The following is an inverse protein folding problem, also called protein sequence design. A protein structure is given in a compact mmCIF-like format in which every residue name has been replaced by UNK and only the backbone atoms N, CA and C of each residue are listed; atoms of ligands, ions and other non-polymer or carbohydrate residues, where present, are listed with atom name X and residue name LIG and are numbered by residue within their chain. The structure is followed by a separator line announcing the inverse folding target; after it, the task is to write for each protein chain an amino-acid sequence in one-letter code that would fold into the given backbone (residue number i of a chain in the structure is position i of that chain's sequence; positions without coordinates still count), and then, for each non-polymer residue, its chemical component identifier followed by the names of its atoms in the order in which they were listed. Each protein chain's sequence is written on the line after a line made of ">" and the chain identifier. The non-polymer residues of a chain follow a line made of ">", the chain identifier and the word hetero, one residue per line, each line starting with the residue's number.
data_IF_367056335784
#
_entry.id   IF_367056335784
#
_cell.length_a   1.000
_cell.length_b   1.000
_cell.length_c   1.000
_cell.angle_alpha   90.00
_cell.angle_beta   90.00
_cell.angle_gamma   90.00
#
_symmetry.space_group_name_H-M   'P 1'
#
loop_
_entity.id
_entity.type
_entity.pdbx_description
1 polymer ?
#
# COMPACT_ATOMS: atom_id res chain seq x y z
N UNK A 1 3.75 5.31 25.29
CA UNK A 1 3.15 4.20 24.81
C UNK A 1 1.34 4.19 24.84
N UNK A 2 0.55 4.54 25.40
CA UNK A 2 -0.90 5.12 25.83
C UNK A 2 -1.20 6.52 24.51
N UNK A 3 -0.55 7.30 24.05
CA UNK A 3 -0.55 8.59 23.55
C UNK A 3 -0.89 7.70 22.27
N UNK A 4 0.33 6.75 21.70
CA UNK A 4 0.51 5.81 20.56
C UNK A 4 -0.21 5.17 20.28
N UNK A 5 -0.77 4.29 21.36
CA UNK A 5 -1.81 3.45 21.52
C UNK A 5 -3.44 4.24 20.84
N UNK A 6 -3.99 5.17 21.24
CA UNK A 6 -4.96 6.05 20.81
C UNK A 6 -4.99 6.65 19.51
N UNK A 7 -3.74 7.12 18.82
CA UNK A 7 -3.32 7.27 17.97
C UNK A 7 -3.57 6.24 16.13
N UNK A 8 -3.85 4.81 17.09
CA UNK A 8 -3.54 3.57 16.11
C UNK A 8 -5.49 3.39 15.96
N UNK A 9 -6.11 4.29 16.79
CA UNK A 9 -7.58 3.18 17.23
C UNK A 9 -7.96 3.88 15.18
N UNK A 10 -8.90 3.65 15.02
CA UNK A 10 -9.82 3.81 14.17
C UNK A 10 -10.51 4.92 14.46
N UNK A 11 -11.55 6.08 13.53
CA UNK A 11 -12.07 7.01 14.01
C UNK A 11 -13.31 6.64 14.38
N UNK A 12 -14.14 5.22 13.44
CA UNK A 12 -14.96 4.79 13.84
C UNK A 12 -15.33 4.35 15.30
N UNK A 13 -13.87 3.78 15.92
CA UNK A 13 -13.91 3.26 17.19
C UNK A 13 -14.04 4.37 17.76
N UNK A 14 -13.32 5.47 17.94
CA UNK A 14 -13.32 6.65 18.85
C UNK A 14 -14.50 7.27 18.59
N UNK A 15 -15.36 7.07 17.36
CA UNK A 15 -16.60 8.29 17.36
C UNK A 15 -17.16 7.10 18.34
N UNK A 16 -17.50 5.83 18.69
CA UNK A 16 -18.32 4.79 19.28
C UNK A 16 -18.04 4.82 20.78
N UNK A 17 -16.70 5.15 20.80
CA UNK A 17 -16.36 5.47 21.79
C UNK A 17 -16.87 6.69 22.85
N UNK A 18 -16.61 7.75 22.08
CA UNK A 18 -16.85 9.01 22.61
C UNK A 18 -18.08 9.25 22.56
N UNK A 19 -19.01 8.73 21.74
CA UNK A 19 -20.79 8.65 21.67
C UNK A 19 -20.69 7.83 22.85
N UNK A 20 -20.51 6.50 23.25
CA UNK A 20 -20.85 5.51 24.54
C UNK A 20 -20.72 7.00 25.91
N UNK A 21 -19.43 7.55 25.42
CA UNK A 21 -18.83 8.08 27.12
C UNK A 21 -20.11 9.69 27.31
N UNK A 22 -20.67 10.01 25.73
CA UNK A 22 -21.68 11.12 25.76
C UNK A 22 -23.14 10.80 25.90
N UNK A 23 -23.40 9.34 26.35
CA UNK A 23 -24.50 9.01 25.98
C UNK A 23 -25.23 8.63 27.98
N UNK A 24 -23.85 8.49 28.76
CA UNK A 24 -24.40 7.84 29.99
C UNK A 24 -24.61 8.88 30.82
N UNK A 25 -23.76 10.66 30.64
CA UNK A 25 -25.00 11.27 31.46
C UNK A 25 -26.73 11.06 31.33
N UNK A 26 -27.00 11.08 29.60
CA UNK A 26 -28.31 10.89 29.57
C UNK A 26 -29.04 10.04 29.93
N UNK A 27 -28.32 9.16 30.04
CA UNK A 27 -28.99 7.53 30.47
C UNK A 27 -29.44 8.23 32.13
N UNK A 28 -28.57 8.49 32.46
CA UNK A 28 -28.65 9.23 34.26
C UNK A 28 -29.60 10.32 34.73
N UNK A 29 -29.70 11.08 33.35
CA UNK A 29 -30.60 11.92 33.46
C UNK A 29 -32.16 11.25 33.39
N UNK A 30 -32.43 10.39 32.13
CA UNK A 30 -33.58 9.84 31.63
C UNK A 30 -34.00 9.11 32.86
N UNK A 31 -32.92 8.45 33.72
CA UNK A 31 -33.57 7.49 34.85
C UNK A 31 -34.07 8.59 35.81
N UNK A 32 -33.65 9.85 36.14
CA UNK A 32 -33.78 10.35 37.21
C UNK A 32 -35.25 10.99 36.55
N UNK A 33 -35.44 11.18 35.31
CA UNK A 33 -36.26 11.53 34.94
C UNK A 33 -37.80 10.81 34.79
N UNK A 34 -37.34 9.74 34.48
CA UNK A 34 -38.48 8.80 34.44
C UNK A 34 -39.18 8.34 36.26
N UNK A 35 -38.27 8.12 37.19
CA UNK A 35 -38.69 8.45 38.46
C UNK A 35 -39.33 9.52 38.65
N UNK A 36 -39.05 10.63 38.73
CA UNK A 36 -39.96 12.02 38.66
C UNK A 36 -41.43 11.73 37.93
N UNK A 37 -41.21 11.43 36.96
CA UNK A 37 -42.85 11.17 35.91
C UNK A 37 -43.49 10.21 36.45
N UNK A 38 -43.00 8.85 36.44
CA UNK A 38 -43.90 7.53 37.20
C UNK A 38 -43.59 7.06 38.65
N UNK A 39 -42.89 7.92 39.47
CA UNK A 39 -42.27 7.74 40.51
C UNK A 39 -42.63 6.16 41.11
N UNK A 40 -42.27 5.41 39.88
CA UNK A 40 -41.69 3.90 40.05
C UNK A 40 -40.15 3.50 39.90
N UNK A 41 -40.20 2.67 40.86
CA UNK A 41 -38.08 2.13 40.77
C UNK A 41 -38.03 1.25 39.80
N UNK A 42 -39.19 0.81 39.70
CA UNK A 42 -38.82 -0.60 38.54
C UNK A 42 -38.62 -0.28 36.86
N UNK A 43 -39.44 1.34 36.85
CA UNK A 43 -39.33 1.53 35.64
C UNK A 43 -38.26 2.49 35.56
N UNK A 44 -37.66 3.10 36.39
CA UNK A 44 -36.46 3.60 36.44
C UNK A 44 -35.42 2.88 36.28
N UNK A 45 -35.33 1.48 37.01
CA UNK A 45 -34.11 0.38 36.54
C UNK A 45 -34.24 0.00 35.44
N UNK A 46 -34.88 -0.01 34.96
CA UNK A 46 -35.55 0.13 33.54
C UNK A 46 -34.79 0.33 32.68
N UNK A 47 -34.11 1.81 33.20
CA UNK A 47 -33.42 2.50 32.34
C UNK A 47 -31.94 2.45 32.48
N UNK A 48 -31.94 2.20 34.09
CA UNK A 48 -30.34 2.69 34.37
C UNK A 48 -29.70 0.75 33.47
N UNK A 49 -30.31 0.11 34.01
CA UNK A 49 -30.15 -1.34 33.50
C UNK A 49 -29.11 -1.71 31.90
N UNK A 50 -30.10 -0.57 31.10
CA UNK A 50 -29.18 -0.65 29.68
C UNK A 50 -28.34 0.32 29.40
N UNK A 51 -27.01 -0.01 29.40
CA UNK A 51 -26.05 0.46 29.12
C UNK A 51 -25.45 0.36 27.68
N UNK A 52 -25.01 1.50 26.83
CA UNK A 52 -24.84 1.42 25.21
C UNK A 52 -23.33 1.39 25.65
N UNK A 53 -22.78 1.52 26.61
CA UNK A 53 -21.05 1.56 26.86
C UNK A 53 -20.81 0.76 26.67
N UNK A 54 -21.09 -0.47 27.06
CA UNK A 54 -20.16 -1.92 27.51
C UNK A 54 -20.16 -2.09 25.78
N UNK A 55 -21.37 -2.28 25.28
CA UNK A 55 -21.54 -2.97 24.02
C UNK A 55 -20.98 -2.26 22.95
N UNK A 56 -20.86 -1.00 22.65
CA UNK A 56 -19.57 -0.45 21.99
C UNK A 56 -18.17 -0.29 22.31
N UNK A 57 -18.22 0.22 23.15
CA UNK A 57 -16.18 -0.40 23.78
C UNK A 57 -15.70 -1.50 23.81
N UNK A 58 -16.79 -2.73 23.57
CA UNK A 58 -16.44 -4.05 23.73
C UNK A 58 -16.32 -4.78 22.51
N UNK A 59 -17.82 -4.80 21.27
CA UNK A 59 -18.06 -5.04 20.23
C UNK A 59 -16.78 -4.75 18.63
N UNK A 60 -16.21 -3.71 19.24
CA UNK A 60 -15.89 -2.85 17.79
C UNK A 60 -14.17 -2.73 17.82
N UNK A 61 -13.51 -2.40 19.00
CA UNK A 61 -11.96 -3.39 19.08
C UNK A 61 -12.09 -4.61 18.60
N UNK A 62 -12.73 -5.71 19.13
CA UNK A 62 -12.85 -7.21 18.54
C UNK A 62 -12.98 -7.39 17.41
N UNK A 63 -13.99 -6.46 17.01
CA UNK A 63 -14.06 -6.27 15.50
C UNK A 63 -12.75 -6.08 14.66
N UNK A 64 -11.98 -5.17 15.40
CA UNK A 64 -10.51 -4.66 14.17
C UNK A 64 -9.63 -5.46 14.45
N UNK A 65 -9.67 -6.16 15.67
CA UNK A 65 -8.25 -7.16 16.17
C UNK A 65 -8.96 -8.51 15.29
N UNK A 66 -10.21 -9.03 15.13
CA UNK A 66 -10.26 -10.03 14.01
C UNK A 66 -10.13 -9.90 12.88
N UNK A 67 -10.27 -8.32 12.78
CA UNK A 67 -10.30 -8.11 10.74
C UNK A 67 -8.16 -7.87 10.89
N UNK A 68 -7.71 -7.89 12.08
CA UNK A 68 -6.42 -7.97 11.53
C UNK A 68 -5.40 -9.56 11.54
N UNK A 69 -6.38 -10.43 12.59
CA UNK A 69 -5.69 -11.58 12.30
C UNK A 69 -6.11 -11.92 11.59
N UNK A 70 -6.96 -11.75 10.50
CA UNK A 70 -7.60 -12.60 9.26
C UNK A 70 -6.26 -12.03 8.17
N UNK A 71 -5.95 -10.70 8.09
CA UNK A 71 -5.25 -9.97 7.59
C UNK A 71 -4.03 -10.82 7.49
N UNK A 72 -3.30 -11.05 8.53
CA UNK A 72 -2.63 -11.46 8.89
C UNK A 72 -2.26 -12.89 8.62
N UNK A 73 -3.30 -13.84 8.62
CA UNK A 73 -3.84 -15.15 7.66
C UNK A 73 -3.28 -15.20 6.08
N UNK A 74 -3.21 -13.59 5.77
CA UNK A 74 -3.10 -13.40 4.15
C UNK A 74 -1.70 -12.94 3.97
N UNK A 75 -0.83 -12.77 5.17
CA UNK A 75 0.81 -12.33 4.37
C UNK A 75 0.33 -10.81 5.14
N UNK A 76 -0.61 -9.95 5.62
CA UNK A 76 -0.77 -8.56 5.61
C UNK A 76 -0.66 -8.20 6.86
N UNK A 77 0.41 -7.52 7.62
CA UNK A 77 0.48 -6.93 8.82
C UNK A 77 0.14 -5.96 8.81
N UNK A 78 -0.53 -4.96 9.91
CA UNK A 78 -1.42 -3.89 9.57
C UNK A 78 -1.17 -3.59 11.16
N UNK A 79 -0.82 -2.17 10.94
CA UNK A 79 -0.29 -1.69 12.75
C UNK A 79 -1.39 -1.16 13.60
N UNK A 80 -2.65 -0.79 13.19
CA UNK A 80 -3.77 -0.25 13.72
C UNK A 80 -4.86 -0.44 12.68
N UNK A 81 -5.77 -0.15 13.47
CA UNK A 81 -7.85 -0.21 12.47
C UNK A 81 -7.57 1.32 12.12
N UNK A 82 -7.12 1.79 12.25
CA UNK A 82 -6.84 3.27 11.42
C UNK A 82 -6.70 3.24 9.81
N UNK A 83 -5.74 2.27 9.63
CA UNK A 83 -5.61 1.41 8.44
C UNK A 83 -6.30 0.89 7.92
N UNK A 84 -7.05 0.09 8.44
CA UNK A 84 -7.59 -0.47 7.57
C UNK A 84 -8.89 0.42 7.42
N UNK A 85 -9.58 1.51 8.13
CA UNK A 85 -10.42 2.51 7.85
C UNK A 85 -10.06 3.35 6.79
N UNK A 86 -8.81 3.39 6.36
CA UNK A 86 -8.15 4.71 5.30
C UNK A 86 -8.21 3.69 3.79
N UNK A 87 -7.93 2.53 4.37
CA UNK A 87 -8.03 1.27 2.98
C UNK A 87 -9.42 1.55 2.58
N UNK A 88 -10.28 1.01 3.12
CA UNK A 88 -11.87 1.08 3.73
C UNK A 88 -12.54 2.16 2.67
N UNK A 89 -11.88 3.66 3.18
CA UNK A 89 -12.53 4.43 2.50
C UNK A 89 -11.66 5.10 1.02
N UNK A 90 -10.70 4.86 1.15
CA UNK A 90 -9.73 5.16 -0.06
C UNK A 90 -10.39 5.21 -1.53
N UNK A 91 -10.37 6.25 -2.14
CA UNK A 91 -11.05 6.51 -3.12
C UNK A 91 -9.70 6.87 -4.55
N UNK A 92 -8.55 6.81 -3.85
CA UNK A 92 -7.06 6.95 -4.81
C UNK A 92 -6.06 6.04 -4.18
N UNK A 93 -5.11 5.42 -5.28
CA UNK A 93 -4.21 4.44 -4.97
C UNK A 93 -2.97 5.24 -5.80
N UNK A 94 -2.27 5.42 -5.07
CA UNK A 94 -0.68 5.61 -5.66
C UNK A 94 0.18 4.31 -5.84
N UNK A 95 0.46 4.58 -6.63
CA UNK A 95 1.60 3.08 -7.08
C UNK A 95 3.29 3.64 -7.01
N UNK A 96 3.88 3.11 -6.20
CA UNK A 96 5.99 3.18 -6.88
C UNK A 96 5.74 2.44 -8.60
N UNK A 97 6.30 2.79 -9.58
CA UNK A 97 6.02 1.55 -10.53
C UNK A 97 7.66 0.33 -10.11
N UNK A 98 8.90 0.98 -9.71
CA UNK A 98 10.16 -0.54 -9.57
C UNK A 98 9.59 -1.09 -7.83
N UNK A 99 9.74 -2.39 -7.89
CA UNK A 99 9.52 -3.27 -6.93
C UNK A 99 8.65 -3.19 -6.57
N UNK A 100 7.41 -2.36 -6.72
CA UNK A 100 5.61 -2.49 -6.35
C UNK A 100 5.08 -3.46 -7.91
N UNK A 101 4.64 -2.81 -8.91
CA UNK A 101 4.06 -3.03 -9.97
C UNK A 101 4.96 -4.36 -11.11
N UNK A 102 6.21 -3.66 -10.58
CA UNK A 102 8.00 -4.61 -10.96
C UNK A 102 8.46 -5.30 -10.22
N UNK A 103 9.51 -6.18 -10.56
CA UNK A 103 9.73 -7.29 -9.60
C UNK A 103 11.00 -6.73 -9.03
N UNK A 104 11.42 -5.74 -9.35
CA UNK A 104 12.69 -5.24 -9.43
C UNK A 104 13.85 -5.79 -9.84
N UNK A 105 13.89 -6.38 -11.01
CA UNK A 105 14.65 -7.66 -11.15
C UNK A 105 15.02 -6.72 -12.78
N UNK A 106 15.93 -5.91 -13.02
CA UNK A 106 15.96 -5.59 -14.23
C UNK A 106 16.77 -6.73 -15.47
N UNK A 107 16.15 -6.51 -16.49
CA UNK A 107 16.56 -7.66 -17.68
C UNK A 107 17.04 -6.90 -18.53
N UNK A 108 18.18 -7.23 -19.30
CA UNK A 108 18.55 -6.71 -20.92
C UNK A 108 17.81 -7.43 -21.99
N UNK A 109 16.71 -6.41 -22.18
CA UNK A 109 16.29 -6.99 -23.86
C UNK A 109 16.40 -6.63 -25.03
N UNK A 110 17.55 -5.92 -25.19
CA UNK A 110 17.90 -5.85 -26.64
C UNK A 110 19.23 -5.13 -26.17
N UNK A 111 20.24 -5.30 -27.10
CA UNK A 111 21.44 -4.13 -27.79
C UNK A 111 21.89 -4.45 -28.63
N UNK A 112 21.51 -2.60 -29.24
CA UNK A 112 21.58 -2.01 -30.25
C UNK A 112 23.21 -1.56 -30.24
N UNK A 113 23.82 -2.26 -31.55
CA UNK A 113 25.08 -2.01 -31.64
C UNK A 113 25.46 -0.70 -33.03
N UNK A 114 25.73 -0.27 -33.35
CA UNK A 114 26.41 1.37 -34.22
C UNK A 114 28.06 0.73 -34.51
N UNK A 115 28.00 0.93 -35.80
CA UNK A 115 29.14 0.96 -36.83
C UNK A 115 29.52 -0.64 -37.04
N UNK A 116 30.87 -1.25 -36.79
CA UNK A 116 30.93 -2.66 -36.72
C UNK A 116 31.24 -3.23 -35.90
N UNK A 117 30.68 -2.61 -34.27
CA UNK A 117 30.52 -3.43 -33.38
C UNK A 117 29.96 -4.73 -32.93
N UNK A 118 30.15 -5.39 -32.21
CA UNK A 118 29.14 -6.74 -32.26
C UNK A 118 28.49 -6.44 -30.90
N UNK A 119 27.86 -6.94 -30.63
CA UNK A 119 26.50 -6.86 -29.55
C UNK A 119 27.03 -7.54 -28.19
N UNK A 120 28.04 -8.56 -28.52
CA UNK A 120 28.45 -9.56 -27.21
C UNK A 120 30.25 -8.83 -26.74
N UNK A 121 30.39 -7.88 -27.58
CA UNK A 121 31.82 -7.37 -27.04
C UNK A 121 31.47 -6.05 -26.39
N UNK A 122 30.24 -5.67 -26.81
CA UNK A 122 29.37 -4.39 -26.34
C UNK A 122 29.09 -4.69 -24.79
N UNK A 123 28.49 -5.76 -24.66
CA UNK A 123 27.83 -6.52 -23.33
C UNK A 123 29.03 -6.38 -22.70
N UNK A 124 29.84 -7.18 -23.10
CA UNK A 124 30.93 -7.49 -22.25
C UNK A 124 31.97 -6.44 -21.80
N UNK A 125 32.32 -5.24 -22.72
CA UNK A 125 32.88 -4.30 -22.30
C UNK A 125 31.52 -2.96 -21.09
N UNK A 126 30.16 -3.35 -21.38
CA UNK A 126 29.65 -2.32 -20.75
C UNK A 126 29.44 -3.47 -19.18
N UNK A 127 29.38 -4.97 -19.13
CA UNK A 127 29.71 -5.42 -17.71
C UNK A 127 31.15 -5.54 -17.01
N UNK A 128 31.89 -5.08 -17.67
CA UNK A 128 33.39 -4.84 -17.23
C UNK A 128 33.50 -3.50 -16.58
N UNK A 129 32.92 -2.62 -16.75
CA UNK A 129 32.75 -1.49 -16.46
C UNK A 129 31.46 -1.34 -15.50
N UNK A 130 30.40 -1.95 -15.33
CA UNK A 130 29.37 -2.11 -14.33
C UNK A 130 29.63 -2.61 -13.26
N UNK A 131 30.34 -3.60 -13.22
CA UNK A 131 30.62 -4.71 -12.29
C UNK A 131 31.56 -3.97 -10.59
N UNK A 132 31.90 -2.96 -10.75
CA UNK A 132 32.59 -2.06 -10.09
C UNK A 132 31.42 -0.88 -9.22
N UNK A 133 30.28 -0.95 -9.65
CA UNK A 133 29.49 0.15 -9.32
C UNK A 133 28.06 -0.31 -8.86
N UNK A 134 27.57 -1.06 -8.63
CA UNK A 134 26.54 -2.44 -8.23
C UNK A 134 24.92 -1.36 -8.18
N UNK A 135 24.36 -1.02 -9.20
CA UNK A 135 23.25 -0.74 -8.81
C UNK A 135 22.35 -1.66 -9.92
N UNK A 136 20.93 -1.70 -9.88
CA UNK A 136 19.74 -2.26 -10.08
C UNK A 136 20.19 -2.42 -11.79
N UNK A 137 20.37 -1.86 -12.48
CA UNK A 137 20.77 -1.73 -13.80
C UNK A 137 22.03 -2.24 -14.39
N UNK A 138 22.93 -2.09 -13.46
CA UNK A 138 24.57 -2.74 -13.69
C UNK A 138 24.61 -4.00 -13.42
N UNK A 139 23.43 -4.43 -12.29
CA UNK A 139 23.40 -6.09 -12.27
C UNK A 139 23.02 -6.86 -13.29
N UNK A 140 21.59 -5.79 -13.98
CA UNK A 140 21.17 -6.66 -15.19
C UNK A 140 22.44 -6.82 -16.55
N UNK A 141 23.38 -6.17 -16.65
CA UNK A 141 23.81 -5.69 -17.21
C UNK A 141 25.30 -6.95 -17.31
N UNK A 142 25.43 -7.22 -16.08
CA UNK A 142 26.52 -8.02 -15.49
C UNK A 142 25.83 -10.03 -15.74
N UNK A 143 24.75 -9.37 -15.32
CA UNK A 143 23.90 -10.99 -15.28
C UNK A 143 23.58 -11.32 -16.90
N UNK A 144 23.36 -9.83 -17.74
CA UNK A 144 23.07 -10.76 -19.04
C UNK A 144 24.63 -11.62 -19.58
N UNK A 145 25.25 -10.50 -19.29
CA UNK A 145 26.65 -11.18 -19.53
C UNK A 145 27.09 -12.46 -19.34
N UNK A 146 27.18 -12.34 -18.02
CA UNK A 146 27.31 -14.14 -17.37
C UNK A 146 26.25 -15.35 -17.88
N UNK A 147 25.14 -15.00 -18.21
CA UNK A 147 23.93 -15.64 -19.30
C UNK A 147 24.70 -15.66 -20.59
N UNK A 148 25.33 -15.21 -20.68
CA UNK A 148 25.81 -15.25 -22.26
C UNK A 148 26.85 -16.13 -22.10
N UNK A 149 27.70 -16.17 -21.21
CA UNK A 149 29.03 -16.97 -20.75
C UNK A 149 30.22 -16.06 -21.11
N UNK A 150 30.16 -14.80 -20.99
CA UNK A 150 30.99 -13.73 -21.95
C UNK A 150 31.62 -13.69 -20.28
N UNK A 151 32.92 -14.48 -20.34
CA UNK A 151 33.63 -13.91 -19.21
C UNK A 151 34.32 -12.50 -19.48
N UNK A 152 34.91 -11.74 -18.54
CA UNK A 152 35.71 -10.74 -19.22
C UNK A 152 37.05 -10.58 -18.20
N UNK A 153 38.14 -10.67 -18.55
CA UNK A 153 39.21 -10.76 -17.76
C UNK A 153 39.53 -8.68 -17.55
N UNK A 154 39.63 -8.24 -16.64
CA UNK A 154 39.78 -6.25 -16.23
C UNK A 154 40.43 -6.24 -17.41
N UNK A 155 40.20 -5.19 -18.63
CA UNK A 155 40.88 -4.37 -19.40
C UNK A 155 41.16 -2.70 -19.62
N UNK A 156 40.63 -2.86 -18.19
CA UNK A 156 40.46 -1.20 -18.03
C UNK A 156 41.14 -0.71 -16.79
N UNK A 157 41.49 0.85 -16.91
CA UNK A 157 42.56 1.52 -15.94
C UNK A 157 41.82 2.17 -14.69
N UNK A 158 41.41 2.71 -13.99
CA UNK A 158 40.86 3.33 -13.51
C UNK A 158 39.91 3.76 -13.64
N UNK A 159 38.58 3.36 -13.02
CA UNK A 159 37.45 3.56 -13.24
C UNK A 159 36.82 5.10 -12.73
N UNK A 160 36.14 5.60 -12.96
CA UNK A 160 36.10 7.11 -12.41
C UNK A 160 34.44 6.91 -12.61
N UNK A 161 33.80 7.03 -11.36
CA UNK A 161 32.24 7.36 -11.39
C UNK A 161 32.12 8.96 -11.08
N UNK A 162 31.37 9.00 -11.93
CA UNK A 162 30.66 10.22 -12.07
C UNK A 162 29.08 9.98 -11.43
N UNK A 163 29.17 11.01 -10.07
CA UNK A 163 28.12 10.38 -9.09
C UNK A 163 25.97 10.95 -10.21
N UNK A 164 25.27 9.65 -10.16
CA UNK A 164 23.94 10.21 -10.48
C UNK A 164 24.12 9.83 -12.52
N UNK A 165 25.32 9.97 -13.27
CA UNK A 165 25.37 10.07 -14.81
C UNK A 165 26.12 8.83 -15.28
N UNK A 166 26.98 8.05 -14.70
CA UNK A 166 27.41 7.52 -15.44
C UNK A 166 28.68 6.68 -14.83
N UNK A 167 29.37 6.14 -15.42
CA UNK A 167 30.93 5.50 -15.66
C UNK A 167 31.82 5.85 -16.89
N UNK A 168 33.00 6.71 -16.64
CA UNK A 168 34.19 6.81 -17.36
C UNK A 168 35.06 6.24 -17.16
N UNK A 169 35.91 5.78 -18.03
CA UNK A 169 37.28 4.65 -17.66
C UNK A 169 38.33 4.47 -19.41
N UNK A 170 39.66 4.20 -18.89
CA UNK A 170 40.12 4.00 -20.14
C UNK A 170 40.16 2.42 -20.52
N UNK A 171 40.08 2.11 -21.77
CA UNK A 171 39.98 0.94 -22.12
C UNK A 171 41.00 0.70 -23.11
N UNK A 172 41.92 -0.08 -23.68
CA UNK A 172 43.09 -0.18 -24.46
C UNK A 172 43.30 1.21 -25.27
N UNK A 173 43.48 2.58 -24.30
CA UNK A 173 43.90 3.78 -24.35
C UNK A 173 42.98 4.49 -25.07
N UNK A 174 41.55 3.90 -25.12
CA UNK A 174 40.30 4.73 -25.67
C UNK A 174 39.69 5.23 -24.59
N UNK A 175 38.84 6.36 -24.28
CA UNK A 175 38.01 6.53 -23.12
C UNK A 175 36.54 6.06 -23.93
N UNK A 176 36.34 5.48 -22.59
CA UNK A 176 34.94 4.65 -22.71
C UNK A 176 34.32 5.08 -21.62
N UNK A 177 33.18 5.67 -22.00
CA UNK A 177 31.90 6.01 -21.23
C UNK A 177 30.58 5.81 -21.30
N UNK A 178 30.01 5.09 -20.12
CA UNK A 178 28.89 4.46 -20.06
C UNK A 178 27.65 4.97 -19.02
N UNK A 179 26.41 5.28 -19.76
CA UNK A 179 25.31 6.14 -18.28
C UNK A 179 24.47 6.72 -19.13
N UNK A 180 23.51 7.43 -18.66
CA UNK A 180 22.47 7.99 -19.50
C UNK A 180 22.28 8.64 -20.74
N UNK A 181 21.70 9.15 -21.56
CA UNK A 181 21.75 9.90 -22.43
C UNK A 181 22.15 11.40 -22.09
N UNK A 182 21.90 11.78 -21.44
CA UNK A 182 22.35 13.57 -20.58
C UNK A 182 23.60 13.26 -20.75
N UNK A 183 24.08 12.32 -20.20
CA UNK A 183 25.47 11.93 -19.99
C UNK A 183 26.82 11.94 -20.94
N UNK A 184 25.94 11.07 -22.00
CA UNK A 184 26.77 10.68 -23.19
C UNK A 184 26.57 11.41 -24.78
N UNK A 185 25.40 11.92 -24.49
CA UNK A 185 25.49 13.30 -25.98
C UNK A 185 24.34 14.28 -24.58
N UNK A 186 23.85 15.09 -25.38
CA UNK A 186 23.07 15.98 -25.16
C UNK A 186 21.90 15.82 -26.65
N UNK A 187 22.40 15.24 -27.42
CA UNK A 187 21.42 14.90 -28.35
C UNK A 187 21.22 13.33 -29.62
N UNK A 188 20.89 12.48 -28.67
CA UNK A 188 21.35 11.14 -29.79
C UNK A 188 20.11 10.76 -30.48
N UNK A 189 19.74 11.18 -31.16
CA UNK A 189 18.63 10.85 -31.99
C UNK A 189 18.74 9.57 -32.59
N UNK A 190 18.64 8.40 -31.55
CA UNK A 190 19.17 7.10 -32.23
C UNK A 190 16.88 6.65 -31.58
N UNK A 191 16.78 5.88 -33.12
CA UNK A 191 15.43 5.02 -32.87
C UNK A 191 15.48 3.81 -32.06
N UNK A 192 15.29 3.88 -30.66
CA UNK A 192 15.30 3.09 -29.36
C UNK A 192 14.02 2.66 -29.31
N UNK A 193 13.40 1.11 -28.92
CA UNK A 193 11.91 0.95 -28.66
C UNK A 193 12.25 2.27 -27.12
N UNK A 194 10.78 2.94 -27.07
CA UNK A 194 10.38 3.99 -26.25
C UNK A 194 9.35 2.59 -24.69
N UNK A 195 9.82 1.54 -24.85
CA UNK A 195 9.56 0.95 -23.08
C UNK A 195 10.43 0.85 -22.43
N UNK A 196 11.91 0.73 -23.09
CA UNK A 196 12.69 0.23 -22.03
C UNK A 196 13.54 2.04 -21.82
N UNK A 197 14.05 1.31 -20.55
CA UNK A 197 15.54 1.96 -20.21
C UNK A 197 16.71 1.79 -20.59
N UNK A 198 17.28 2.90 -21.16
CA UNK A 198 18.42 2.74 -22.21
C UNK A 198 19.82 3.29 -21.49
N UNK A 199 20.95 2.73 -21.40
CA UNK A 199 22.45 2.93 -21.29
C UNK A 199 23.22 3.05 -22.23
N UNK A 200 23.78 4.21 -22.72
CA UNK A 200 24.27 4.39 -23.86
C UNK A 200 25.51 3.95 -23.29
N UNK A 201 26.56 3.72 -24.46
CA UNK A 201 27.99 3.09 -24.48
C UNK A 201 28.51 4.24 -25.49
N UNK A 202 29.72 4.58 -24.85
CA UNK A 202 30.66 5.71 -25.96
C UNK A 202 31.58 4.92 -25.99
N UNK A 203 32.61 5.23 -27.14
CA UNK A 203 34.21 4.43 -27.04
C UNK A 203 34.69 5.48 -28.05
N UNK A 204 35.72 6.84 -27.36
CA UNK A 204 36.61 7.35 -27.73
C UNK A 204 35.82 8.87 -28.46
N UNK A 205 33.93 9.18 -27.55
CA UNK A 205 33.34 9.90 -28.02
C UNK A 205 32.53 9.97 -29.03
N UNK A 206 32.36 8.08 -29.73
CA UNK A 206 30.88 7.85 -30.69
C UNK A 206 30.40 6.77 -29.95
N UNK A 207 28.91 6.94 -30.36
CA UNK A 207 28.04 6.03 -29.83
C UNK A 207 28.63 4.55 -30.46
N UNK A 208 28.97 3.65 -29.49
CA UNK A 208 28.84 2.14 -29.63
C UNK A 208 27.59 1.09 -29.87
N UNK A 209 27.33 1.63 -28.21
CA UNK A 209 25.74 0.75 -28.64
C UNK A 209 24.68 1.44 -27.07
N UNK A 210 23.80 0.96 -27.42
CA UNK A 210 22.92 1.58 -26.59
C UNK A 210 22.05 -0.04 -26.19
N UNK A 211 22.70 -0.54 -24.86
CA UNK A 211 21.50 -1.74 -23.78
C UNK A 211 20.01 -1.25 -23.72
N UNK A 212 19.50 -1.77 -24.00
CA UNK A 212 18.07 -1.99 -23.72
C UNK A 212 17.73 -2.45 -22.57
N UNK A 213 17.13 -1.83 -21.33
CA UNK A 213 16.86 -2.44 -19.89
C UNK A 213 15.05 -2.28 -19.52
N UNK A 214 14.62 -3.18 -19.16
CA UNK A 214 13.25 -3.14 -18.74
C UNK A 214 13.39 -3.86 -17.44
N UNK A 215 12.58 -3.40 -16.99
CA UNK A 215 11.69 -4.02 -15.38
C UNK A 215 10.97 -4.42 -15.59
N UNK A 216 10.77 -6.29 -15.56
CA UNK A 216 9.69 -7.00 -15.77
C UNK A 216 8.42 -6.49 -14.92
N UNK A 217 6.84 -5.91 -15.75
CA UNK A 217 5.82 -5.68 -14.97
C UNK A 217 5.43 -7.32 -14.11
N UNK A 218 5.05 -7.08 -12.99
CA UNK A 218 4.07 -8.08 -12.20
C UNK A 218 3.15 -8.87 -13.24
N UNK A 219 3.08 -9.96 -13.33
CA UNK A 219 1.94 -10.52 -14.18
C UNK A 219 1.00 -10.13 -14.16
N UNK A 220 0.26 -9.96 -13.01
CA UNK A 220 -1.13 -10.01 -12.49
C UNK A 220 -1.63 -8.46 -12.01
N UNK A 221 -0.38 -7.58 -12.21
CA UNK A 221 -0.31 -5.99 -12.19
C UNK A 221 -2.02 -5.69 -12.88
N UNK A 222 -1.48 -5.37 -13.79
CA UNK A 222 -3.28 -5.30 -14.59
C UNK A 222 -4.50 -5.39 -13.85
N UNK A 223 -4.73 -7.01 -13.93
CA UNK A 223 -5.51 -7.74 -13.16
C UNK A 223 -6.15 -7.03 -12.26
N UNK A 224 -5.32 -6.96 -10.88
CA UNK A 224 -5.18 -6.27 -9.97
C UNK A 224 -5.43 -4.60 -9.70
N UNK A 225 -5.03 -4.00 -10.72
CA UNK A 225 -5.24 -2.55 -10.86
C UNK A 225 -7.30 -2.53 -11.17
N UNK A 226 -7.54 -3.67 -12.31
CA UNK A 226 -8.70 -3.83 -12.35
C UNK A 226 -9.56 -4.40 -10.98
N UNK A 227 -9.23 -5.11 -10.53
CA UNK A 227 -9.80 -5.44 -9.44
C UNK A 227 -10.26 -4.37 -8.09
N UNK A 228 -9.11 -3.66 -7.83
CA UNK A 228 -9.32 -2.34 -7.33
C UNK A 228 -10.49 -1.31 -7.67
N UNK A 229 -10.44 -0.96 -9.00
CA UNK A 229 -11.62 -0.64 -9.36
C UNK A 229 -13.12 -1.06 -9.02
N UNK A 230 -12.78 -2.30 -9.32
CA UNK A 230 -14.23 -2.96 -9.27
C UNK A 230 -14.39 -3.07 -7.77
N UNK A 231 -13.69 -2.93 -6.56
CA UNK A 231 -13.94 -2.51 -5.28
C UNK A 231 -14.15 -0.85 -5.15
N UNK A 232 -14.26 -0.68 -5.85
CA UNK A 232 -14.57 0.98 -5.65
C UNK A 232 -13.33 2.04 -5.72
N UNK A 233 -12.16 1.69 -5.74
CA UNK A 233 -11.34 2.94 -6.37
C UNK A 233 -11.77 3.60 -7.69
N UNK A 234 -11.48 4.86 -7.32
CA UNK A 234 -12.29 5.72 -8.42
C UNK A 234 -10.88 6.74 -9.18
N UNK A 235 -9.83 6.35 -8.90
CA UNK A 235 -8.41 6.76 -9.42
C UNK A 235 -7.01 6.00 -8.97
N UNK A 236 -6.40 5.13 -10.25
CA UNK A 236 -5.25 4.53 -10.10
C UNK A 236 -4.47 5.99 -10.34
N UNK A 237 -3.31 5.36 -9.80
CA UNK A 237 -2.08 7.00 -10.69
C UNK A 237 -0.36 5.77 -10.30
N UNK A 238 0.06 6.09 -11.21
CA UNK A 238 1.29 5.28 -11.46
C UNK A 238 2.63 7.05 -11.35
N UNK A 239 3.49 6.26 -10.45
CA UNK A 239 4.77 7.20 -9.89
C UNK A 239 6.10 6.61 -10.65
N UNK A 240 6.50 7.31 -11.04
CA UNK A 240 8.11 6.70 -11.50
C UNK A 240 8.82 7.59 -11.92
N UNK A 241 10.53 7.13 -10.95
CA UNK A 241 11.29 8.38 -11.57
C UNK A 241 12.08 8.23 -13.03
N UNK A 242 11.28 6.98 -13.96
CA UNK A 242 11.90 7.19 -14.96
C UNK A 242 11.23 7.63 -16.19
N UNK A 243 11.87 8.28 -17.19
CA UNK A 243 11.58 8.80 -18.54
C UNK A 243 10.00 9.10 -18.79
N UNK A 244 9.42 10.22 -19.31
CA UNK A 244 7.67 9.55 -20.04
C UNK A 244 7.41 8.87 -20.57
N UNK A 245 8.08 8.46 -21.84
CA UNK A 245 7.71 7.43 -22.58
C UNK A 245 7.97 6.03 -21.83
N UNK A 246 8.70 5.72 -21.43
CA UNK A 246 8.49 4.47 -20.81
C UNK A 246 7.51 3.88 -19.35
N UNK A 247 7.11 5.55 -18.81
CA UNK A 247 6.38 5.69 -17.92
C UNK A 247 4.77 5.42 -18.23
N UNK A 248 4.88 6.27 -19.44
CA UNK A 248 3.55 5.76 -20.57
C UNK A 248 3.08 4.77 -20.69
N UNK A 249 4.05 4.35 -21.63
CA UNK A 249 3.90 2.50 -21.89
C UNK A 249 3.66 1.78 -21.26
N UNK A 250 3.87 1.68 -19.65
CA UNK A 250 3.68 0.73 -18.65
C UNK A 250 2.49 0.94 -17.95
N UNK A 251 2.22 2.41 -17.87
CA UNK A 251 0.88 2.94 -17.22
C UNK A 251 -0.29 2.14 -18.29
N UNK A 252 -0.05 2.49 -19.40
CA UNK A 252 -1.06 2.25 -20.56
C UNK A 252 -1.45 0.45 -20.39
N UNK A 253 -0.33 -0.53 -19.77
CA UNK A 253 -0.23 -1.56 -20.11
C UNK A 253 -0.90 -2.02 -18.26
N UNK A 254 -0.94 -1.65 -17.41
CA UNK A 254 -1.07 -1.57 -16.25
C UNK A 254 -2.98 -1.36 -15.81
N UNK A 255 -3.26 -0.17 -16.75
CA UNK A 255 -4.76 0.42 -17.18
C UNK A 255 -4.77 1.33 -15.76
N UNK A 256 -3.37 1.95 -15.50
CA UNK A 256 -3.18 3.83 -14.67
C UNK A 256 -3.98 4.52 -14.96
N UNK A 257 -4.86 4.82 -14.26
CA UNK A 257 -5.69 6.19 -15.19
C UNK A 257 -4.82 7.45 -15.34
N UNK A 258 -3.70 7.97 -14.39
CA UNK A 258 -2.33 9.01 -14.20
C UNK A 258 -1.41 8.11 -14.24
N UNK A 259 -0.07 9.18 -14.96
CA UNK A 259 1.51 8.68 -15.14
C UNK A 259 2.05 10.22 -14.26
N UNK A 260 3.14 10.07 -13.60
CA UNK A 260 3.53 11.05 -13.15
C UNK A 260 5.20 10.62 -13.58
N UNK A 261 5.71 10.78 -14.22
CA UNK A 261 8.02 10.14 -14.95
C UNK A 261 8.29 11.70 -14.32
N UNK A 262 9.72 10.85 -14.18
CA UNK A 262 10.37 11.90 -13.79
C UNK A 262 10.40 12.51 -12.42
N UNK A 263 10.02 12.13 -11.75
CA UNK A 263 9.44 12.36 -10.21
C UNK A 263 10.43 11.71 -9.53
N UNK A 264 10.93 12.95 -8.23
CA UNK A 264 11.35 12.74 -6.90
C UNK A 264 10.77 12.26 -5.81
N UNK A 265 11.49 11.38 -5.08
CA UNK A 265 11.04 11.38 -4.13
C UNK A 265 9.86 12.33 -3.04
N UNK A 266 10.29 12.78 -3.08
CA UNK A 266 9.88 14.46 -2.14
C UNK A 266 8.59 14.84 -3.08
N UNK A 267 9.04 14.86 -4.00
CA UNK A 267 7.33 15.33 -5.08
C UNK A 267 5.81 14.39 -5.34
N UNK A 268 6.78 13.11 -5.23
CA UNK A 268 5.77 12.21 -4.45
C UNK A 268 5.26 12.55 -2.94
N UNK A 269 5.64 12.68 -2.05
CA UNK A 269 4.54 12.96 -0.65
C UNK A 269 4.16 14.81 -1.02
N UNK A 270 4.94 15.61 -1.98
CA UNK A 270 4.11 16.87 -2.31
C UNK A 270 2.85 16.28 -2.75
N UNK A 271 2.49 15.18 -4.11
CA UNK A 271 1.61 15.25 -4.43
C UNK A 271 0.25 14.46 -3.60
N UNK A 272 0.96 13.37 -2.91
CA UNK A 272 -0.02 13.07 -1.79
C UNK A 272 -0.39 13.80 -1.11
N UNK A 273 0.29 15.19 -0.19
CA UNK A 273 -0.51 16.05 0.21
C UNK A 273 -1.39 17.02 -0.22
N UNK A 274 -0.94 17.45 -2.04
CA UNK A 274 -2.20 17.82 -2.66
C UNK A 274 -3.53 17.25 -2.65
N UNK A 275 -3.61 16.26 -3.32
CA UNK A 275 -4.66 15.75 -3.44
C UNK A 275 -5.55 15.10 -1.84
N UNK A 276 -5.06 14.94 -0.50
CA UNK A 276 -5.31 14.98 0.44
C UNK A 276 -5.80 16.44 0.96
N UNK A 277 -5.32 17.64 0.50
CA UNK A 277 -6.01 18.69 0.81
C UNK A 277 -7.00 19.29 -0.16
N UNK A 278 -6.94 18.07 -1.14
CA UNK A 278 -8.51 18.32 -1.89
C UNK A 278 -9.39 17.45 -1.62
N UNK A 279 -9.58 16.55 -0.35
CA UNK A 279 -10.00 15.68 0.34
C UNK A 279 -10.36 14.49 0.40
N UNK A 280 -9.33 13.79 -0.55
CA UNK A 280 -9.24 12.73 -1.01
C UNK A 280 -8.93 11.67 -0.12
N UNK A 281 -8.69 10.32 0.00
CA UNK A 281 -8.28 10.05 0.74
C UNK A 281 -7.48 8.93 0.18
N UNK A 282 -6.53 8.80 0.41
CA UNK A 282 -5.09 8.21 -0.54
C UNK A 282 -4.36 7.12 0.25
N UNK A 283 -4.37 6.04 -0.52
CA UNK A 283 -3.04 4.82 0.09
C UNK A 283 -1.77 4.95 -1.29
N UNK A 284 -1.35 5.26 -0.60
CA UNK A 284 0.50 4.93 -1.13
C UNK A 284 0.79 3.09 -1.30
N UNK A 285 1.39 2.95 -2.06
CA UNK A 285 1.76 1.55 -2.18
C UNK A 285 3.34 1.64 -2.48
N UNK A 286 4.27 1.25 -2.33
CA UNK A 286 5.91 1.14 -2.90
C UNK A 286 6.60 0.22 -2.12
N UNK A 287 8.16 -0.24 -2.37
CA UNK A 287 8.88 -0.76 -2.00
C UNK A 287 9.88 -0.34 -0.51
N UNK A 288 9.55 0.86 -0.24
CA UNK A 288 9.14 1.46 1.53
C UNK A 288 10.51 2.02 1.27
N UNK A 289 11.82 1.73 0.70
CA UNK A 289 13.46 2.31 0.69
C UNK A 289 13.38 3.74 0.15
N UNK A 290 12.59 3.78 -0.86
CA UNK A 290 12.76 5.18 -1.96
C UNK A 290 11.84 5.83 -1.40
N UNK A 291 10.22 5.29 -1.40
CA UNK A 291 9.13 6.22 -1.16
C UNK A 291 9.12 6.24 0.56
N UNK A 292 9.92 6.57 1.24
CA UNK A 292 9.16 6.25 2.50
C UNK A 292 8.57 7.75 3.14
N UNK A 293 9.50 8.83 2.73
CA UNK A 293 8.26 10.26 2.57
C UNK A 293 6.50 10.17 2.04
N UNK A 294 6.67 9.37 0.73
CA UNK A 294 5.40 9.51 0.36
C UNK A 294 4.47 8.35 1.00
N UNK A 295 5.05 7.41 1.74
CA UNK A 295 4.50 6.37 2.22
C UNK A 295 3.90 6.96 4.10
N UNK A 296 4.83 7.68 4.53
CA UNK A 296 4.60 8.35 5.70
C UNK A 296 3.39 9.34 5.46
N UNK A 297 3.05 10.25 4.32
CA UNK A 297 2.35 11.16 4.08
C UNK A 297 0.62 10.30 3.78
N UNK A 298 0.82 9.49 3.28
CA UNK A 298 -0.39 8.60 2.62
C UNK A 298 -1.34 8.30 3.79
N UNK A 299 -2.65 8.72 3.96
CA UNK A 299 -3.88 8.04 4.76
C UNK A 299 -3.25 6.42 5.49
N UNK A 300 -2.62 5.62 4.75
CA UNK A 300 -2.18 4.04 4.58
C UNK A 300 -1.19 4.29 3.77
N UNK A 301 0.37 3.96 4.07
CA UNK A 301 1.56 3.82 3.36
C UNK A 301 1.46 2.04 3.97
N UNK A 302 1.74 1.48 2.00
CA UNK A 302 1.57 0.10 2.15
C UNK A 302 3.09 -0.44 1.73
N UNK A 303 3.37 -1.22 2.17
CA UNK A 303 5.16 -1.60 1.49
C UNK A 303 4.63 -3.19 1.06
N UNK A 304 5.00 -2.95 -0.06
CA UNK A 304 5.29 -4.87 -0.23
C UNK A 304 6.63 -5.12 -0.54
N UNK A 305 6.90 -6.10 0.54
CA UNK A 305 8.04 -6.26 0.51
C UNK A 305 8.58 -7.73 1.32
N UNK A 306 9.27 -8.33 0.63
CA UNK A 306 9.37 -9.94 0.88
C UNK A 306 10.82 -9.89 1.94
N UNK A 307 11.46 -8.78 2.12
CA UNK A 307 12.97 -8.53 2.78
C UNK A 307 13.04 -7.15 3.50
N UNK A 308 13.50 -6.06 3.54
CA UNK A 308 13.23 -4.98 3.92
C UNK A 308 12.87 -4.56 5.52
N UNK A 309 14.07 -4.30 6.17
CA UNK A 309 13.18 -4.72 7.53
C UNK A 309 12.82 -3.13 7.68
N UNK A 310 13.78 -2.32 7.38
CA UNK A 310 12.92 -0.88 6.47
C UNK A 310 11.82 -0.61 6.26
N UNK A 311 11.67 -1.26 5.12
CA UNK A 311 9.95 -1.16 5.07
C UNK A 311 8.77 -1.45 5.75
N UNK A 312 9.25 -2.32 6.92
CA UNK A 312 8.49 -3.07 7.88
C UNK A 312 8.21 -1.75 8.90
N UNK A 313 8.97 -1.01 8.93
CA UNK A 313 8.82 -0.19 10.15
C UNK A 313 8.55 1.31 9.26
N UNK A 314 8.72 1.75 8.31
CA UNK A 314 8.07 2.91 7.85
C UNK A 314 6.54 2.92 7.83
N UNK A 315 5.89 1.74 6.73
CA UNK A 315 4.82 1.48 6.22
C UNK A 315 4.04 1.25 7.27
N UNK A 316 2.89 1.69 7.19
CA UNK A 316 1.73 1.00 8.04
C UNK A 316 1.02 0.17 8.05
N UNK A 317 1.02 -0.85 6.58
CA UNK A 317 0.66 -2.04 6.30
C UNK A 317 2.20 -2.24 5.43
N UNK A 318 2.39 -4.12 5.85
CA UNK A 318 3.03 -4.54 4.91
C UNK A 318 2.61 -5.78 4.78
N UNK A 319 2.87 -6.08 3.22
CA UNK A 319 2.14 -7.48 2.75
C UNK A 319 3.65 -7.92 2.56
N UNK A 320 3.55 -9.11 3.19
CA UNK A 320 5.11 -10.04 2.54
C UNK A 320 4.43 -11.07 1.89
N UNK A 321 3.90 -10.98 0.50
CA UNK A 321 3.76 -11.57 -0.76
C UNK A 321 4.35 -10.81 -1.74
N UNK A 322 4.13 -11.82 -2.68
CA UNK A 322 4.61 -11.42 -4.30
C UNK A 322 3.43 -11.13 -4.83
N UNK A 323 2.12 -11.36 -4.29
CA UNK A 323 1.10 -11.69 -5.26
C UNK A 323 0.62 -9.74 -4.60
N UNK A 324 0.17 -9.22 -6.49
CA UNK A 324 -0.68 -8.08 -5.90
C UNK A 324 -2.21 -7.97 -5.55
N UNK A 325 -2.72 -9.22 -5.34
CA UNK A 325 -3.92 -9.44 -5.50
C UNK A 325 -4.04 -9.52 -3.88
N UNK A 326 -3.19 -9.62 -2.49
CA UNK A 326 -3.42 -9.04 -1.58
C UNK A 326 -3.87 -7.90 -0.89
N UNK A 327 -3.19 -7.07 -2.27
CA UNK A 327 -3.70 -5.53 -2.25
C UNK A 327 -5.69 -5.48 -1.78
N UNK A 328 -5.91 -6.67 -3.17
CA UNK A 328 -7.40 -6.58 -3.12
C UNK A 328 -8.83 -7.03 -1.75
N UNK A 329 -7.52 -8.02 -1.21
CA UNK A 329 -8.08 -8.87 -0.34
C UNK A 329 -8.21 -7.86 1.16
N UNK A 330 -7.02 -7.04 0.91
CA UNK A 330 -6.90 -5.90 2.10
C UNK A 330 -8.04 -5.00 1.83
N UNK A 331 -9.01 -4.89 0.44
CA UNK A 331 -9.05 -4.20 0.49
C UNK A 331 -10.82 -4.18 0.50
N UNK A 332 -10.89 -5.14 0.40
CA UNK A 332 -12.30 -6.13 0.84
C UNK A 332 -12.56 -6.12 2.04
N UNK A 333 -11.19 -6.97 2.24
CA UNK A 333 -11.54 -7.02 4.20
C UNK A 333 -11.96 -5.92 4.94
N UNK A 334 -10.93 -4.64 4.70
CA UNK A 334 -11.25 -3.60 4.93
C UNK A 334 -12.71 -3.02 4.97
N UNK A 335 -13.25 -3.22 3.84
CA UNK A 335 -14.66 -2.59 3.53
C UNK A 335 -15.29 -3.49 4.43
N UNK A 336 -15.42 -4.69 4.80
CA UNK A 336 -16.36 -5.60 5.25
C UNK A 336 -16.10 -5.45 6.73
N UNK A 337 -14.83 -5.10 7.16
CA UNK A 337 -14.81 -4.47 8.50
C UNK A 337 -15.70 -2.98 9.03
N UNK A 338 -15.57 -1.99 8.05
CA UNK A 338 -16.47 -1.21 8.10
C UNK A 338 -17.84 -1.55 7.99
N UNK A 339 -18.83 -2.23 7.07
CA UNK A 339 -19.86 -2.50 7.06
C UNK A 339 -20.12 -3.17 8.72
N UNK A 340 -19.47 -4.30 8.37
CA UNK A 340 -19.79 -4.95 10.30
C UNK A 340 -19.80 -3.80 11.18
N UNK A 341 -18.52 -2.94 11.93
CA UNK A 341 -18.81 -1.35 12.64
C UNK A 341 -20.00 -0.97 12.67
N UNK A 342 -20.74 -0.62 11.44
CA UNK A 342 -21.53 -0.25 10.78
C UNK A 342 -22.69 -0.48 11.73
N UNK A 343 -23.11 -1.86 11.11
CA UNK A 343 -24.21 -3.03 11.44
C UNK A 343 -24.39 -3.17 12.90
N UNK A 344 -22.97 -3.72 13.64
CA UNK A 344 -22.98 -3.24 15.16
C UNK A 344 -23.75 -2.34 15.67
N UNK A 345 -22.81 -1.24 15.08
CA UNK A 345 -23.50 0.41 15.71
C UNK A 345 -25.18 0.55 15.58
N UNK A 346 -25.56 0.11 14.52
CA UNK A 346 -26.88 0.09 14.33
C UNK A 346 -27.60 -0.64 15.17
N UNK A 347 -27.68 -2.25 15.37
CA UNK A 347 -28.07 -2.87 16.18
C UNK A 347 -28.08 -2.64 17.58
N UNK A 348 -26.20 -1.90 18.12
CA UNK A 348 -26.38 -1.53 19.26
C UNK A 348 -27.39 -0.63 19.68
N UNK A 349 -27.27 0.35 19.25
CA UNK A 349 -28.30 1.30 19.37
C UNK A 349 -29.93 1.53 19.46
N UNK A 350 -30.08 0.59 18.25
CA UNK A 350 -31.50 0.23 18.17
C UNK A 350 -32.30 -0.67 19.26
N UNK A 351 -31.70 -1.62 19.61
CA UNK A 351 -32.02 -2.61 20.24
C UNK A 351 -31.91 -2.30 21.70
N UNK A 352 -30.96 -1.65 22.44
CA UNK A 352 -31.05 -0.98 23.60
C UNK A 352 -32.27 -0.01 23.69
N UNK A 353 -32.41 1.13 23.21
CA UNK A 353 -33.37 1.76 22.68
C UNK A 353 -34.27 1.38 22.95
N UNK A 354 -34.39 0.24 22.27
CA UNK A 354 -35.78 -0.51 22.64
C UNK A 354 -36.23 -1.22 23.62
N UNK A 355 -35.11 -1.41 24.29
CA UNK A 355 -35.49 -2.07 25.78
C UNK A 355 -35.81 -1.29 26.48
N UNK A 356 -34.80 -0.01 26.50
CA UNK A 356 -35.50 1.45 27.30
C UNK A 356 -36.78 1.71 27.06
N UNK A 357 -37.79 2.18 26.02
CA UNK A 357 -38.42 2.14 25.67
C UNK A 357 -39.47 0.68 26.75
N UNK A 358 -39.67 -0.75 25.70
CA UNK A 358 -39.99 -1.30 26.74
C UNK A 358 -40.54 -1.49 27.82
N UNK A 359 -38.84 -1.10 28.78
CA UNK A 359 -39.07 -0.81 30.64
C UNK A 359 -39.73 -0.04 30.68
N UNK A 360 -39.50 1.18 30.62
CA UNK A 360 -40.43 2.38 30.37
C UNK A 360 -41.97 2.40 30.72
N UNK A 361 -42.17 1.64 29.30
CA UNK A 361 -44.05 1.01 29.24
C UNK A 361 -44.62 0.09 30.19
N UNK A 362 -43.18 -0.63 30.69
CA UNK A 362 -43.53 -1.85 31.87
C UNK A 362 -44.23 -2.87 31.24
N UNK A 363 -43.47 -3.22 30.08
CA UNK A 363 -43.80 -4.75 29.51
C UNK A 363 -42.68 -5.75 29.67
N UNK A 364 -41.00 -4.70 30.03
CA UNK A 364 -40.21 -6.03 30.29
C UNK A 364 -39.33 -5.44 32.25
N UNK A 365 -39.37 -6.42 32.61
CA UNK A 365 -39.12 -6.32 34.11
C UNK A 365 -37.70 -5.25 33.94
N UNK A 366 -36.85 -5.14 34.37
CA UNK A 366 -35.25 -4.50 34.84
C UNK A 366 -34.85 -5.29 34.45
N UNK A 367 -34.66 -7.11 35.18
CA UNK A 367 -34.33 -8.01 35.08
C UNK A 367 -33.65 -9.00 34.06
N UNK A 368 -35.25 -8.65 33.01
CA UNK A 368 -35.14 -9.38 31.71
C UNK A 368 -34.68 -8.55 30.53
N UNK A 369 -34.51 -7.11 30.71
CA UNK A 369 -34.06 -6.22 29.82
C UNK A 369 -32.36 -5.96 29.83
N UNK A 370 -31.89 -6.47 31.15
CA UNK A 370 -30.74 -6.50 31.83
C UNK A 370 -30.18 -7.72 31.24
N UNK A 371 -30.93 -8.69 31.28
CA UNK A 371 -30.12 -10.50 30.63
C UNK A 371 -30.16 -10.14 29.23
N UNK A 372 -31.37 -9.66 28.44
CA UNK A 372 -31.33 -9.45 26.85
C UNK A 372 -30.34 -8.38 26.43
N UNK A 373 -29.93 -7.39 27.03
CA UNK A 373 -28.80 -6.89 27.06
C UNK A 373 -27.45 -7.33 27.24
N UNK A 374 -27.19 -8.42 28.38
CA UNK A 374 -26.15 -8.63 28.38
C UNK A 374 -25.68 -9.45 27.24
N UNK A 375 -26.61 -10.45 27.23
CA UNK A 375 -26.57 -11.45 26.53
C UNK A 375 -26.39 -11.25 24.75
N UNK A 376 -27.18 -9.79 23.77
CA UNK A 376 -27.26 -8.89 23.12
C UNK A 376 -25.37 -8.72 22.79
N UNK A 377 -24.74 -7.97 23.72
CA UNK A 377 -23.55 -7.53 23.88
C UNK A 377 -22.29 -8.98 23.44
N UNK A 378 -22.57 -9.82 24.39
CA UNK A 378 -21.76 -11.29 24.21
C UNK A 378 -22.30 -11.55 22.80
N UNK A 379 -23.54 -11.69 22.41
CA UNK A 379 -23.51 -12.35 20.70
C UNK A 379 -22.98 -11.68 20.04
N UNK A 380 -22.99 -10.01 19.80
CA UNK A 380 -22.34 -9.09 18.90
C UNK A 380 -20.97 -9.26 19.03
N UNK A 381 -20.15 -9.56 20.35
CA UNK A 381 -19.11 -9.67 20.61
C UNK A 381 -18.51 -10.92 20.21
N UNK A 382 -19.13 -11.91 20.16
CA UNK A 382 -18.63 -13.25 19.71
C UNK A 382 -19.03 -13.33 18.09
N UNK A 383 -20.06 -12.93 17.70
CA UNK A 383 -20.08 -12.27 15.93
C UNK A 383 -18.49 -11.32 15.27
N UNK A 384 -18.02 -11.02 15.97
CA UNK A 384 -17.26 -9.88 15.92
C UNK A 384 -15.91 -10.71 15.95
N UNK A 385 -16.02 -11.58 16.19
CA UNK A 385 -14.67 -12.71 16.43
C UNK A 385 -14.95 -13.55 15.23
N UNK A 386 -15.99 -13.44 14.52
CA UNK A 386 -15.94 -14.69 13.06
C UNK A 386 -15.07 -14.39 12.16
N UNK A 387 -14.79 -14.67 10.97
CA UNK A 387 -13.91 -13.83 10.02
C UNK A 387 -14.96 -12.92 9.12
N UNK A 388 -13.96 -11.97 8.53
CA UNK A 388 -14.95 -11.13 7.81
C UNK A 388 -15.32 -11.51 6.12
N UNK A 389 -14.26 -11.98 5.75
CA UNK A 389 -14.18 -12.47 4.21
C UNK A 389 -14.93 -14.40 4.63
N UNK A 390 -15.34 -14.46 2.88
CA UNK A 390 -15.40 -16.02 3.20
C UNK A 390 -14.49 -16.87 2.84
N UNK A 391 -14.55 -17.85 3.15
CA UNK A 391 -12.93 -19.12 3.33
C UNK A 391 -12.80 -18.62 1.81
N UNK A 392 -11.71 -18.64 1.33
CA UNK A 392 -11.24 -19.13 0.22
C UNK A 392 -11.30 -19.96 0.07
N UNK A 393 -12.26 -21.31 -1.32
CA UNK A 393 -11.53 -22.36 -1.87
C UNK A 393 -10.28 -22.46 -2.51
N UNK A 394 -9.44 -23.45 -1.66
CA UNK A 394 -8.33 -23.48 -2.27
C UNK A 394 -8.74 -23.47 -4.18
N UNK A 395 -8.02 -22.96 -4.83
CA UNK A 395 -8.00 -22.62 -6.03
C UNK A 395 -7.23 -23.72 -6.25
N UNK A 396 -7.58 -24.93 -6.78
CA UNK A 396 -7.29 -26.18 -7.73
C UNK A 396 -6.05 -26.00 -8.23
N UNK A 397 -4.46 -26.39 -7.77
CA UNK A 397 -3.32 -26.19 -9.03
C UNK A 397 -3.50 -27.04 -9.60
#
# INVERSE_FOLDING_TARGET
>A
MIEQSEKLKSTAEDKAARLADRLVPYTLDGTVLTYLLTRNVTKMLAVLMVDFSCALKLAMPIAVLSAMREASASHISVKGGRFLEAVANANTVVFDKTGTLTYATPKVADIVTFADYKEEDMLRLAACLEEHYPHSMANAVVEAAKERGLSHEEYHSQVQDIVAHGISSMVEGKKVIIGSSHFVFEDAGCHVPAAYSHLYLCIAGELAAVICIYDPLRKEAADAVRALHACGIGKVVMMTGDNRKTAEAVAAQVGADEVYAEVLPEDKAAFIRAEKAAGRTIIMIGDGVNDSPALSEADAGIAISTGAAIAREIADITIASEDLFELVTLRRLSAALMARIHRNYRFIVSFNFSLIVLGVAGILPPTTSALLHNTSTLAISLKSMTNLLPAQEPEHQ
#
